data_IF_160916946360
#
_entry.id   IF_160916946360
#
_cell.length_a   1.000
_cell.length_b   1.000
_cell.length_c   1.000
_cell.angle_alpha   90.00
_cell.angle_beta   90.00
_cell.angle_gamma   90.00
#
_symmetry.space_group_name_H-M   'P 1'
#
loop_
_entity.id
_entity.type
_entity.pdbx_description
1 polymer ?
#
# COMPACT_ATOMS: atom_id res chain seq x y z
N UNK A 1 23.27 0.09 7.80
CA UNK A 1 23.53 -1.12 8.52
C UNK A 1 23.69 -0.88 9.94
N UNK A 2 23.68 -0.21 10.64
CA UNK A 2 24.11 0.45 12.27
C UNK A 2 22.82 0.37 12.33
N UNK A 3 22.16 1.22 12.07
CA UNK A 3 20.76 1.56 12.74
C UNK A 3 19.64 0.24 12.69
N UNK A 4 19.74 -0.55 11.39
CA UNK A 4 19.48 -2.14 11.97
C UNK A 4 20.07 -2.96 12.57
N UNK A 5 21.19 -2.99 13.31
CA UNK A 5 21.74 -3.45 14.07
C UNK A 5 21.14 -3.10 15.94
N UNK A 6 20.89 -1.83 15.49
CA UNK A 6 20.22 -1.00 17.10
C UNK A 6 18.93 -1.27 17.14
N UNK A 7 18.17 -1.48 16.16
CA UNK A 7 16.58 -1.57 16.13
C UNK A 7 16.49 -3.07 16.27
N UNK A 8 17.65 -4.37 15.73
CA UNK A 8 17.37 -5.37 16.44
C UNK A 8 17.47 -5.58 17.36
N UNK A 9 18.63 -4.76 18.45
CA UNK A 9 18.87 -4.75 19.64
C UNK A 9 17.74 -4.64 20.69
N UNK A 10 17.01 -3.73 19.86
CA UNK A 10 16.00 -2.69 20.58
C UNK A 10 14.75 -4.24 20.42
N UNK A 11 15.02 -5.09 20.13
CA UNK A 11 13.46 -6.22 19.65
C UNK A 11 12.85 -5.65 19.08
N UNK A 12 12.66 -4.43 18.38
CA UNK A 12 11.37 -4.87 17.32
C UNK A 12 10.62 -5.66 16.77
N UNK A 13 9.43 -6.06 15.94
CA UNK A 13 8.74 -7.11 15.46
C UNK A 13 8.64 -6.98 13.83
N UNK A 14 9.10 -5.72 13.69
CA UNK A 14 9.29 -5.44 11.85
C UNK A 14 10.29 -4.00 11.54
N UNK A 15 11.33 -4.42 10.57
CA UNK A 15 11.62 -3.57 10.28
C UNK A 15 11.67 -3.51 8.20
N UNK A 16 11.21 -2.32 8.17
CA UNK A 16 11.03 -2.12 6.97
C UNK A 16 12.10 -1.49 6.06
N UNK A 17 12.07 -1.78 4.87
CA UNK A 17 14.10 -1.76 3.95
C UNK A 17 13.10 -0.25 2.95
N UNK A 18 13.91 1.19 2.83
CA UNK A 18 13.08 1.51 1.44
C UNK A 18 14.30 1.41 0.38
N UNK A 19 13.77 1.42 -0.73
CA UNK A 19 14.14 2.04 -1.88
C UNK A 19 14.73 0.54 -2.32
N UNK A 20 14.05 -0.58 -2.08
CA UNK A 20 14.17 -1.66 -2.35
C UNK A 20 13.98 -2.03 -3.89
N UNK A 21 14.98 -2.69 -4.71
CA UNK A 21 14.36 -2.82 -6.49
C UNK A 21 14.47 -4.21 -6.75
N UNK A 22 15.33 -4.93 -5.59
CA UNK A 22 15.84 -6.49 -6.07
C UNK A 22 15.69 -7.59 -5.01
N UNK A 23 15.39 -8.65 -4.97
CA UNK A 23 15.58 -9.44 -3.46
C UNK A 23 17.04 -9.40 -2.75
N UNK A 24 17.61 -9.55 -3.56
CA UNK A 24 19.29 -8.96 -2.64
C UNK A 24 19.00 -8.20 -2.20
N UNK A 25 18.29 -7.19 -1.86
CA UNK A 25 18.40 -5.75 -0.73
C UNK A 25 17.76 -6.26 0.50
N UNK A 26 16.47 -7.01 0.29
CA UNK A 26 15.78 -7.76 0.87
C UNK A 26 16.76 -8.66 1.91
N UNK A 27 17.69 -9.71 1.35
CA UNK A 27 18.22 -10.81 1.79
C UNK A 27 19.87 -10.18 2.92
N UNK A 28 19.49 -8.76 2.07
CA UNK A 28 20.88 -8.36 2.72
C UNK A 28 20.54 -8.06 4.32
N UNK A 29 19.88 -7.04 4.24
CA UNK A 29 18.79 -7.08 5.53
C UNK A 29 18.86 -8.18 6.12
N UNK A 30 18.12 -9.09 5.87
CA UNK A 30 17.83 -10.43 6.56
C UNK A 30 19.44 -11.25 7.01
N UNK A 31 20.10 -10.87 6.15
CA UNK A 31 21.76 -11.24 6.83
C UNK A 31 22.41 -10.58 7.79
N UNK A 32 21.69 -9.45 8.04
CA UNK A 32 22.13 -7.87 8.98
C UNK A 32 21.39 -8.81 10.40
N UNK A 33 20.13 -8.90 9.78
CA UNK A 33 19.54 -9.35 11.31
C UNK A 33 19.87 -11.02 12.02
N UNK A 34 20.26 -11.55 11.11
CA UNK A 34 20.57 -12.76 11.25
C UNK A 34 21.87 -13.20 12.54
N UNK A 35 22.54 -12.13 12.17
CA UNK A 35 24.18 -11.63 12.89
C UNK A 35 24.20 -11.10 14.19
N UNK A 36 23.36 -9.73 13.93
CA UNK A 36 22.74 -9.05 15.07
C UNK A 36 22.62 -9.54 16.57
N UNK A 37 23.37 -8.96 17.38
CA UNK A 37 22.54 -9.15 18.56
C UNK A 37 21.66 -8.93 19.06
N UNK A 38 20.97 -9.53 20.09
CA UNK A 38 19.37 -9.62 20.23
C UNK A 38 19.15 -9.95 21.75
N UNK A 39 18.22 -9.34 22.24
CA UNK A 39 17.78 -8.68 23.88
C UNK A 39 17.01 -10.22 23.82
N UNK A 40 17.38 -11.19 24.86
CA UNK A 40 17.25 -12.55 24.76
C UNK A 40 15.41 -12.40 25.29
N UNK A 41 15.16 -13.35 24.33
CA UNK A 41 13.38 -13.80 24.45
C UNK A 41 12.32 -12.66 23.16
N UNK A 42 13.48 -11.74 22.76
CA UNK A 42 13.09 -11.05 21.56
C UNK A 42 12.68 -12.08 20.06
N UNK A 43 11.61 -11.29 19.46
CA UNK A 43 11.14 -12.11 18.26
C UNK A 43 12.13 -11.95 17.35
N UNK A 44 12.54 -12.65 15.95
CA UNK A 44 13.04 -12.13 15.09
C UNK A 44 12.28 -11.19 13.90
N UNK A 45 12.95 -9.66 14.00
CA UNK A 45 12.23 -8.98 12.81
C UNK A 45 11.70 -9.12 11.78
N UNK A 46 10.67 -9.40 11.39
CA UNK A 46 10.12 -9.72 9.93
C UNK A 46 10.43 -8.38 9.53
N UNK A 47 10.58 -8.69 8.00
CA UNK A 47 11.16 -7.63 6.85
C UNK A 47 10.03 -7.42 5.89
N UNK A 48 9.95 -5.96 5.74
CA UNK A 48 9.01 -5.06 4.81
C UNK A 48 9.26 -4.30 3.68
N UNK A 49 9.25 -4.62 2.92
CA UNK A 49 10.18 -4.48 1.15
C UNK A 49 8.60 -3.05 0.98
N UNK A 50 9.55 -1.51 0.97
CA UNK A 50 8.73 -0.81 0.47
C UNK A 50 9.09 -0.56 -1.02
N UNK A 51 7.83 -0.58 -1.53
CA UNK A 51 8.09 -0.45 -3.10
C UNK A 51 7.69 1.01 -3.80
N UNK A 52 8.73 1.80 -3.79
CA UNK A 52 8.82 2.99 -4.33
C UNK A 52 9.78 3.24 -5.40
N UNK A 53 10.58 1.94 -6.00
CA UNK A 53 10.91 2.19 -7.28
C UNK A 53 10.69 1.44 -8.34
N UNK A 54 10.89 1.53 -9.66
CA UNK A 54 10.24 0.91 -10.96
C UNK A 54 10.54 -0.48 -10.44
N UNK A 55 11.94 -0.48 -10.72
CA UNK A 55 12.55 -2.12 -10.77
C UNK A 55 12.16 -2.86 -9.76
N UNK A 56 11.42 -2.57 -8.60
CA UNK A 56 10.93 -3.15 -7.47
C UNK A 56 9.11 -3.60 -7.75
N UNK A 57 8.75 -3.14 -9.00
CA UNK A 57 7.58 -3.40 -9.82
C UNK A 57 7.66 -4.73 -11.09
N UNK A 58 9.57 -4.53 -11.26
CA UNK A 58 9.66 -5.42 -12.17
C UNK A 58 10.05 -6.89 -11.66
N UNK A 59 10.48 -6.70 -10.25
CA UNK A 59 11.19 -7.83 -9.58
C UNK A 59 9.84 -8.27 -8.61
N UNK A 60 8.55 -7.66 -8.59
CA UNK A 60 7.76 -7.97 -6.99
C UNK A 60 8.05 -9.29 -6.92
N UNK A 61 7.92 -10.51 -7.45
CA UNK A 61 7.31 -11.68 -7.30
C UNK A 61 9.10 -12.00 -6.40
N UNK A 62 9.78 -12.02 -7.13
CA UNK A 62 11.13 -12.13 -6.52
C UNK A 62 11.41 -11.80 -4.71
N UNK A 63 11.39 -10.46 -4.73
CA UNK A 63 11.28 -9.27 -3.74
C UNK A 63 10.28 -10.24 -2.39
N UNK A 64 8.48 -10.24 -3.01
CA UNK A 64 8.06 -11.29 -2.09
C UNK A 64 8.20 -12.46 -1.92
N UNK A 65 8.71 -13.28 -2.45
CA UNK A 65 9.57 -14.85 -1.91
C UNK A 65 10.43 -14.51 -0.95
N UNK A 66 11.03 -13.35 -0.45
CA UNK A 66 12.36 -13.17 0.70
C UNK A 66 11.60 -12.39 1.33
N UNK A 67 10.68 -11.43 0.93
CA UNK A 67 10.09 -10.43 2.20
C UNK A 67 8.84 -11.29 2.72
N UNK A 68 8.54 -10.78 4.16
CA UNK A 68 7.78 -11.10 4.87
C UNK A 68 6.27 -10.27 4.61
N UNK A 69 6.61 -8.89 3.77
CA UNK A 69 5.42 -8.20 3.51
C UNK A 69 6.08 -6.97 2.77
N UNK A 70 5.05 -6.52 1.60
CA UNK A 70 5.25 -5.05 1.17
C UNK A 70 4.86 -3.90 1.65
N UNK A 71 5.44 -2.55 1.26
CA UNK A 71 4.68 -1.13 2.07
C UNK A 71 4.41 -0.99 0.53
N UNK A 72 3.18 -0.42 -0.05
CA UNK A 72 3.29 0.66 -0.98
C UNK A 72 3.45 2.01 -0.95
N UNK A 73 4.49 2.30 -0.85
CA UNK A 73 4.89 3.62 -0.48
C UNK A 73 4.85 5.09 -1.75
N UNK A 74 3.38 4.99 -1.79
CA UNK A 74 2.91 6.00 -2.96
C UNK A 74 3.43 7.57 -3.54
N UNK A 75 4.04 8.20 -2.07
CA UNK A 75 4.61 9.22 -2.02
C UNK A 75 6.36 9.21 -2.81
N UNK A 76 7.00 8.28 -2.30
CA UNK A 76 8.00 7.87 -3.45
C UNK A 76 7.85 7.70 -4.58
N UNK A 77 7.25 6.52 -4.36
CA UNK A 77 6.59 5.97 -5.82
C UNK A 77 5.79 7.09 -7.10
N UNK A 78 5.48 7.69 -6.80
CA UNK A 78 5.04 8.81 -7.55
C UNK A 78 5.83 9.65 -8.88
N UNK A 79 7.03 10.01 -8.61
CA UNK A 79 7.49 10.85 -8.96
C UNK A 79 8.30 9.81 -10.28
N UNK A 80 9.00 8.81 -9.79
CA UNK A 80 9.66 7.61 -10.60
C UNK A 80 8.43 7.27 -11.36
N UNK A 81 7.23 6.67 -11.31
CA UNK A 81 6.91 6.11 -12.19
C UNK A 81 5.22 7.55 -13.04
N UNK A 82 5.33 8.21 -12.15
CA UNK A 82 4.05 9.16 -12.54
C UNK A 82 2.66 8.76 -11.53
N UNK A 83 2.32 9.91 -11.34
CA UNK A 83 1.26 9.89 -9.94
C UNK A 83 -0.21 9.01 -11.35
N UNK A 84 -0.25 9.05 -12.10
CA UNK A 84 -1.19 8.35 -13.10
C UNK A 84 -1.07 7.14 -13.10
N UNK A 85 -0.12 6.51 -12.42
CA UNK A 85 0.76 4.53 -12.63
C UNK A 85 0.18 4.23 -11.19
N UNK A 86 0.36 5.26 -10.02
CA UNK A 86 0.32 4.84 -9.00
C UNK A 86 -0.81 3.50 -8.55
N UNK A 87 -2.32 4.28 -8.92
CA UNK A 87 -3.26 3.58 -8.61
C UNK A 87 -3.27 2.40 -9.05
N UNK A 88 -2.81 1.99 -10.42
CA UNK A 88 -2.57 0.55 -10.87
C UNK A 88 -1.52 -0.46 -10.57
N UNK A 89 -0.24 0.82 -9.73
CA UNK A 89 0.80 -0.14 -8.86
C UNK A 89 0.49 -1.12 -7.81
N UNK A 90 -0.77 0.17 -6.82
CA UNK A 90 -1.06 -0.27 -5.74
C UNK A 90 -1.89 -1.37 -5.79
N UNK A 91 -2.94 -1.53 -6.81
CA UNK A 91 -3.92 -2.76 -6.92
C UNK A 91 -3.08 -4.08 -6.97
N UNK A 92 -2.02 -3.71 -8.12
CA UNK A 92 -1.11 -5.33 -8.82
C UNK A 92 -0.55 -5.45 -7.31
N UNK A 93 0.01 -4.20 -6.43
CA UNK A 93 1.08 -4.97 -5.46
C UNK A 93 0.69 -5.44 -3.98
N UNK A 94 -0.96 -5.00 -3.97
CA UNK A 94 -1.62 -5.44 -3.12
C UNK A 94 -2.22 -6.92 -2.96
N UNK A 95 -2.63 -7.01 -4.90
CA UNK A 95 -3.03 -8.66 -5.14
C UNK A 95 -2.37 -9.33 -5.18
N UNK A 96 -0.63 -9.06 -5.80
CA UNK A 96 0.08 -10.09 -5.33
C UNK A 96 0.72 -10.05 -3.78
N UNK A 97 0.99 -9.39 -3.34
CA UNK A 97 1.34 -9.47 -1.57
C UNK A 97 0.14 -10.67 -0.85
N UNK A 98 -1.31 -10.44 -1.28
CA UNK A 98 -2.03 -11.63 -1.09
C UNK A 98 -2.13 -13.18 -1.73
N UNK A 99 -1.99 -13.27 -3.08
CA UNK A 99 -1.53 -13.92 -3.51
C UNK A 99 -0.15 -14.74 -2.93
N UNK A 100 0.59 -14.50 -2.18
CA UNK A 100 2.06 -14.97 -1.90
C UNK A 100 1.59 -14.96 -0.82
N UNK A 101 0.58 -14.86 0.14
CA UNK A 101 0.13 -14.64 1.92
C UNK A 101 0.90 -14.06 2.17
N UNK A 102 1.50 -12.66 1.80
CA UNK A 102 1.94 -11.85 2.84
C UNK A 102 1.55 -9.83 3.00
N UNK A 103 2.16 -9.54 3.69
CA UNK A 103 0.85 -8.68 4.15
C UNK A 103 1.59 -7.31 3.11
N UNK A 104 0.48 -6.57 2.81
CA UNK A 104 0.07 -5.93 1.67
C UNK A 104 -0.33 -4.59 2.79
N UNK A 105 0.89 -3.70 2.86
CA UNK A 105 1.02 -2.04 3.82
C UNK A 105 0.43 -1.10 2.87
N UNK A 106 -0.83 -0.64 2.93
CA UNK A 106 -0.98 0.93 2.20
C UNK A 106 -0.23 2.05 2.72
N UNK A 107 0.46 2.63 1.97
CA UNK A 107 1.01 3.89 3.10
C UNK A 107 1.45 4.59 2.19
N UNK A 108 1.46 5.86 2.99
CA UNK A 108 1.55 7.67 2.57
C UNK A 108 0.21 8.39 2.19
N UNK A 109 0.46 9.74 2.45
CA UNK A 109 -0.49 10.39 2.21
C UNK A 109 -2.32 10.15 2.24
N UNK A 110 -2.36 9.11 2.83
CA UNK A 110 -3.15 8.91 3.44
C UNK A 110 -4.64 9.43 3.84
N UNK A 111 -4.34 10.43 4.65
CA UNK A 111 -5.28 11.46 5.74
C UNK A 111 -4.40 12.47 5.62
N UNK A 112 -3.63 13.31 4.71
CA UNK A 112 -2.69 14.47 4.57
C UNK A 112 -3.09 15.55 5.07
N UNK A 113 -4.38 15.94 4.92
CA UNK A 113 -4.68 17.02 5.01
C UNK A 113 -5.47 17.16 6.77
N UNK A 114 -5.08 16.03 7.47
CA UNK A 114 -5.31 15.89 8.83
C UNK A 114 -4.30 16.46 9.35
N UNK A 115 -2.73 16.88 9.19
CA UNK A 115 -1.52 17.70 9.35
C UNK A 115 -2.32 18.88 10.29
N UNK A 116 -2.96 19.28 9.91
CA UNK A 116 -3.85 20.64 9.45
C UNK A 116 -5.22 21.30 9.58
N UNK A 117 -6.20 20.21 9.81
CA UNK A 117 -7.94 19.78 9.43
C UNK A 117 -8.06 18.80 10.88
N UNK A 118 -8.89 18.57 11.24
CA UNK A 118 -9.59 18.04 12.70
C UNK A 118 -10.09 17.02 11.50
N UNK A 119 -10.95 16.92 9.88
CA UNK A 119 -11.64 15.84 8.98
C UNK A 119 -10.91 15.92 8.16
N UNK A 120 -10.45 14.43 7.86
CA UNK A 120 -10.04 14.51 5.92
C UNK A 120 -10.97 14.90 5.24
N UNK A 121 -10.32 15.36 3.56
CA UNK A 121 -10.99 15.54 2.63
C UNK A 121 -11.91 14.36 2.46
N UNK A 122 -12.96 14.44 1.45
CA UNK A 122 -13.69 13.41 0.85
C UNK A 122 -12.97 12.77 -0.33
N UNK A 123 -11.42 13.65 -1.12
CA UNK A 123 -10.71 11.96 -1.82
C UNK A 123 -9.97 11.77 -0.76
N UNK A 124 -9.74 11.74 0.39
CA UNK A 124 -8.82 11.00 1.15
C UNK A 124 -9.72 9.80 1.75
N UNK A 125 -10.76 9.98 2.32
CA UNK A 125 -11.48 9.27 2.60
C UNK A 125 -11.97 8.52 1.50
N UNK A 126 -12.21 9.03 0.35
CA UNK A 126 -12.51 7.64 -0.29
C UNK A 126 -11.17 6.60 -1.11
N UNK A 127 -10.00 7.21 -0.85
CA UNK A 127 -8.30 6.56 -0.80
C UNK A 127 -8.42 5.74 -0.18
N UNK A 128 -8.32 5.87 1.29
CA UNK A 128 -8.47 4.66 2.36
C UNK A 128 -9.78 3.73 2.07
N UNK A 129 -10.79 3.92 2.12
CA UNK A 129 -11.82 3.29 2.03
C UNK A 129 -11.99 2.24 0.78
N UNK A 130 -11.40 2.75 -0.68
CA UNK A 130 -10.76 1.72 -1.28
C UNK A 130 -9.54 0.87 -1.24
N UNK A 131 -8.41 1.51 -0.76
CA UNK A 131 -7.73 1.06 -0.20
C UNK A 131 -7.69 -0.35 0.42
N UNK A 132 -8.67 -0.48 1.50
CA UNK A 132 -9.18 -1.60 2.22
C UNK A 132 -9.72 -2.58 1.20
N UNK A 133 -10.82 -1.92 0.60
CA UNK A 133 -11.27 -2.67 -0.60
C UNK A 133 -10.57 -3.54 -1.77
N UNK A 134 -9.37 -2.62 -2.16
CA UNK A 134 -8.04 -3.73 -3.14
C UNK A 134 -7.50 -4.45 -1.91
N UNK A 135 -7.48 -4.75 -0.69
CA UNK A 135 -7.36 -5.96 0.17
C UNK A 135 -5.82 -5.51 0.31
N UNK A 136 -5.78 -4.34 1.46
CA UNK A 136 -4.47 -4.17 2.02
C UNK A 136 -4.66 -4.49 3.30
N UNK A 137 -4.01 -5.13 3.66
CA UNK A 137 -4.02 -6.25 5.37
C UNK A 137 -3.46 -4.69 6.64
N UNK A 138 -2.98 -3.78 6.31
CA UNK A 138 -2.64 -2.18 6.44
C UNK A 138 -2.57 -1.24 5.99
N UNK A 139 -3.23 -0.23 7.07
CA UNK A 139 -3.30 1.37 6.39
C UNK A 139 -2.11 2.25 7.34
N UNK A 140 -1.29 2.79 6.78
CA UNK A 140 -0.19 3.45 7.68
C UNK A 140 -0.36 4.76 7.34
N UNK A 141 -0.27 5.81 8.59
CA UNK A 141 -0.41 7.48 8.84
C UNK A 141 1.57 7.93 8.76
N UNK A 142 1.43 8.37 8.45
CA UNK A 142 2.53 9.18 8.57
C UNK A 142 3.03 10.73 8.86
N UNK A 143 3.20 11.74 8.86
CA UNK A 143 3.13 13.23 9.41
C UNK A 143 1.82 13.49 10.06
N UNK A 144 0.58 12.74 9.82
CA UNK A 144 -0.31 13.12 10.63
C UNK A 144 -0.31 12.58 11.87
N UNK A 145 0.35 11.27 12.10
CA UNK A 145 0.04 11.01 13.46
C UNK A 145 1.69 11.73 14.47
N UNK A 146 2.73 12.13 13.12
CA UNK A 146 3.61 11.99 13.94
C UNK A 146 4.26 13.48 14.32
N UNK A 147 3.36 14.14 13.64
CA UNK A 147 3.92 15.73 14.38
C UNK A 147 2.39 16.85 13.54
N UNK A 148 1.66 16.02 13.15
CA UNK A 148 0.51 16.77 12.74
C UNK A 148 -0.52 17.64 14.13
N UNK A 149 -0.91 18.10 13.91
CA UNK A 149 -2.26 18.98 15.02
C UNK A 149 -3.03 17.84 15.18
N UNK A 150 -4.18 17.22 14.59
CA UNK A 150 -4.53 16.24 15.18
C UNK A 150 -4.68 14.38 14.97
N UNK A 151 -3.37 14.43 15.91
CA UNK A 151 -2.97 13.09 15.37
C UNK A 151 -3.79 11.85 16.15
N UNK A 152 -4.78 11.80 17.23
CA UNK A 152 -5.76 11.47 17.72
C UNK A 152 -7.10 11.09 16.84
N UNK A 153 -7.17 12.41 16.06
CA UNK A 153 -8.56 12.34 15.01
C UNK A 153 -8.22 11.96 14.08
N UNK A 154 -6.86 11.65 13.15
CA UNK A 154 -6.32 11.21 12.27
C UNK A 154 -6.37 9.49 12.48
N UNK A 155 -6.18 8.84 13.44
CA UNK A 155 -6.16 7.76 14.21
C UNK A 155 -7.68 7.91 13.93
N UNK A 156 -8.64 8.03 14.98
CA UNK A 156 -9.75 7.97 14.50
C UNK A 156 -10.59 7.67 13.32
N UNK A 157 -10.36 8.95 12.36
CA UNK A 157 -10.28 8.80 11.40
C UNK A 157 -10.38 7.53 10.23
N UNK A 158 -9.07 7.10 10.16
CA UNK A 158 -8.74 6.02 9.86
C UNK A 158 -9.26 5.09 10.44
N UNK A 159 -9.92 4.96 11.44
CA UNK A 159 -10.49 3.46 11.89
C UNK A 159 -12.26 3.28 11.47
N UNK A 160 -12.33 4.53 11.45
CA UNK A 160 -14.02 4.29 11.15
C UNK A 160 -14.26 4.15 9.23
N UNK A 161 -12.91 4.59 8.86
CA UNK A 161 -12.88 4.57 7.16
C UNK A 161 -12.62 3.15 7.40
N UNK A 162 -11.68 2.79 7.70
CA UNK A 162 -11.51 1.00 7.99
C UNK A 162 -12.38 0.12 7.96
N UNK A 163 -13.55 0.63 8.97
CA UNK A 163 -14.53 -0.93 9.71
C UNK A 163 -15.51 -0.45 8.52
N UNK A 164 -15.71 0.53 8.03
CA UNK A 164 -17.05 1.23 7.33
C UNK A 164 -16.63 0.13 5.76
N UNK A 165 -15.21 0.04 5.11
CA UNK A 165 -15.08 -0.70 4.35
C UNK A 165 -15.25 -2.11 4.46
N UNK A 166 -14.78 -2.73 5.61
CA UNK A 166 -14.86 -3.78 6.25
C UNK A 166 -16.15 -4.74 5.76
N UNK A 167 -17.22 -3.92 6.46
CA UNK A 167 -18.18 -4.10 6.52
C UNK A 167 -19.15 -4.05 5.18
N UNK A 168 -18.72 -3.49 4.11
CA UNK A 168 -18.97 -4.28 2.62
C UNK A 168 -18.63 -5.20 2.17
N UNK A 169 -16.91 -5.51 2.21
CA UNK A 169 -16.81 -6.71 2.13
C UNK A 169 -17.16 -7.99 3.23
N UNK A 170 -17.69 -7.79 4.25
CA UNK A 170 -17.79 -8.89 4.36
C UNK A 170 -19.57 -9.64 4.05
N UNK A 171 -20.41 -8.39 4.01
CA UNK A 171 -21.65 -8.30 3.61
C UNK A 171 -22.24 -9.23 2.15
N UNK A 172 -20.62 -9.12 1.29
CA UNK A 172 -20.76 -9.59 -0.16
C UNK A 172 -21.29 -8.86 -0.80
N UNK A 173 -21.48 -7.68 -0.63
CA UNK A 173 -22.58 -6.34 -1.45
C UNK A 173 -21.80 -6.24 -2.71
N UNK A 174 -20.43 -6.17 -2.36
CA UNK A 174 -19.71 -6.25 -3.47
C UNK A 174 -19.44 -7.28 -4.65
N UNK A 175 -19.09 -8.29 -4.41
CA UNK A 175 -19.04 -9.44 -4.58
C UNK A 175 -20.89 -9.44 -5.35
N UNK A 176 -21.84 -9.65 -4.94
CA UNK A 176 -23.24 -9.42 -5.43
C UNK A 176 -23.08 -7.97 -6.60
N UNK A 177 -22.84 -7.67 -6.66
CA UNK A 177 -22.58 -6.38 -7.70
C UNK A 177 -21.79 -6.35 -8.95
N UNK A 178 -20.57 -7.79 -8.83
CA UNK A 178 -19.37 -7.60 -9.99
C UNK A 178 -19.99 -8.57 -11.03
N UNK A 179 -21.00 -7.72 -12.11
CA UNK A 179 -20.96 -7.71 -13.47
C UNK A 179 -20.47 -6.69 -13.69
N UNK A 180 -19.10 -5.67 -12.99
CA UNK A 180 -18.86 -5.06 -13.74
C UNK A 180 -17.98 -5.11 -15.31
N UNK A 181 -18.12 -6.06 -15.19
CA UNK A 181 -17.54 -6.79 -16.76
C UNK A 181 -18.77 -6.88 -17.37
N UNK A 182 -19.96 -7.07 -17.13
CA UNK A 182 -20.95 -6.73 -18.24
C UNK A 182 -21.57 -5.61 -18.38
N UNK A 183 -21.86 -4.23 -17.63
CA UNK A 183 -21.39 -3.23 -17.67
C UNK A 183 -20.35 -2.68 -18.60
N UNK A 184 -19.36 -3.19 -18.37
CA UNK A 184 -18.17 -2.39 -19.31
C UNK A 184 -18.31 -2.83 -20.82
N UNK A 185 -18.88 -3.84 -21.06
CA UNK A 185 -19.56 -4.38 -22.05
C UNK A 185 -20.17 -3.38 -22.95
N UNK A 186 -21.48 -3.38 -21.92
CA UNK A 186 -22.98 -2.48 -22.83
C UNK A 186 -22.27 -1.22 -23.20
N UNK A 187 -21.30 -0.38 -22.25
CA UNK A 187 -20.50 0.53 -22.82
C UNK A 187 -19.61 0.82 -23.53
N UNK A 188 -18.71 -0.51 -23.89
CA UNK A 188 -18.24 -0.32 -25.15
C UNK A 188 -18.87 -0.68 -26.35
N UNK A 189 -20.47 -1.45 -26.26
CA UNK A 189 -21.38 -1.60 -27.31
C UNK A 189 -21.97 -0.31 -27.83
N UNK A 190 -22.23 0.42 -27.12
CA UNK A 190 -22.94 1.74 -27.14
C UNK A 190 -21.96 2.83 -27.43
N UNK A 191 -20.58 2.75 -27.24
CA UNK A 191 -20.03 3.96 -27.79
C UNK A 191 -19.16 3.56 -29.13
N UNK A 192 -19.37 2.20 -29.43
CA UNK A 192 -19.36 1.81 -30.23
C UNK A 192 -20.25 2.40 -32.04
N UNK A 193 -21.86 2.72 -31.50
CA UNK A 193 -22.14 3.07 -32.26
C UNK A 193 -22.50 5.05 -32.82
N UNK A 194 -21.78 5.77 -32.42
CA UNK A 194 -21.70 7.02 -31.87
C UNK A 194 -20.08 7.54 -31.90
N UNK A 195 -19.15 7.50 -32.69
CA UNK A 195 -18.23 8.07 -33.57
C UNK A 195 -18.40 9.16 -34.83
N UNK A 196 -18.91 10.28 -35.15
CA UNK A 196 -19.24 10.47 -36.62
C UNK A 196 -17.24 11.06 -36.75
N UNK A 197 -16.79 10.63 -38.23
CA UNK A 197 -15.89 10.72 -39.06
C UNK A 197 -15.63 11.94 -38.67
N UNK A 198 -15.06 12.77 -37.93
CA UNK A 198 -14.55 13.98 -38.56
C UNK A 198 -13.75 14.29 -39.62
N UNK A 199 -13.98 15.27 -40.53
CA UNK A 199 -13.71 15.09 -41.86
C UNK A 199 -11.52 15.75 -41.84
N UNK A 200 -11.11 15.06 -42.65
CA UNK A 200 -9.95 15.97 -42.41
C UNK A 200 -9.83 16.62 -43.06
N UNK A 201 -8.76 17.92 -42.23
CA UNK A 201 -8.11 19.06 -42.87
C UNK A 201 -6.85 19.23 -42.57
#
# INVERSE_FOLDING_TARGET
RQDALDLVALGVDFLAISFVQRASDVEMLQGIIRTAPRLAGSPVPRVIAKIEKPQALEHIDEILAVADGVMVARGDMAPEIGYWRVPLAQKVLLRKARQAGKLGILATQMLISMVDSPTPSRAEATDVFNGVLDGADCTMLSDESAFGNYPSEAVDAMSRLIVEAEGVLESGEMTRKHNVCRELRSLADEASLTHPVLPDR
#
